data_IF_767510159525
#
_entry.id   IF_767510159525
#
_cell.length_a   1.000
_cell.length_b   1.000
_cell.length_c   1.000
_cell.angle_alpha   90.00
_cell.angle_beta   90.00
_cell.angle_gamma   90.00
#
_symmetry.space_group_name_H-M   'P 1'
#
loop_
_entity.id
_entity.type
_entity.pdbx_description
1 polymer ?
#
# COMPACT_ATOMS: atom_id res chain seq x y z
N UNK A 1 15.70 17.39 -5.41
CA UNK A 1 16.67 16.17 -5.35
C UNK A 1 15.74 15.28 -4.32
N UNK A 2 16.87 14.67 -3.06
CA UNK A 2 17.06 14.12 -2.43
C UNK A 2 15.06 14.36 -1.04
N UNK A 3 15.07 15.51 -0.70
CA UNK A 3 14.43 16.37 -0.53
C UNK A 3 12.98 15.92 -1.07
N UNK A 4 12.79 16.32 -2.06
CA UNK A 4 11.48 16.03 -2.72
C UNK A 4 11.22 14.33 -2.69
N UNK A 5 11.58 13.52 -2.54
CA UNK A 5 11.26 12.12 -2.13
C UNK A 5 10.95 11.90 -0.73
N UNK A 6 11.08 12.85 -0.16
CA UNK A 6 10.87 12.68 1.39
C UNK A 6 9.35 13.71 1.74
N UNK A 7 8.91 14.50 0.62
CA UNK A 7 7.79 15.35 0.35
C UNK A 7 6.91 14.60 -0.34
N UNK A 8 6.80 13.53 -1.01
CA UNK A 8 6.22 12.51 -1.53
C UNK A 8 4.55 12.79 -1.12
N UNK A 9 3.78 12.83 -2.01
CA UNK A 9 2.11 12.47 -1.97
C UNK A 9 1.67 11.56 -1.20
N UNK A 10 1.03 12.20 -0.09
CA UNK A 10 0.42 10.50 1.06
C UNK A 10 -1.13 10.44 1.17
N UNK A 11 -1.30 8.89 0.99
CA UNK A 11 -2.77 9.02 1.28
C UNK A 11 -3.29 9.21 2.55
N UNK A 12 -4.73 9.68 2.19
CA UNK A 12 -5.97 9.22 3.55
C UNK A 12 -5.86 7.99 3.64
N UNK A 13 -7.07 7.38 4.30
CA UNK A 13 -7.76 6.05 4.20
C UNK A 13 -9.11 6.16 4.17
N UNK A 14 -9.51 5.34 3.11
CA UNK A 14 -11.00 5.42 2.93
C UNK A 14 -11.45 3.98 3.94
N UNK A 15 -13.13 4.58 4.11
CA UNK A 15 -13.38 3.52 4.75
C UNK A 15 -15.02 3.76 4.75
N UNK A 16 -15.96 2.41 4.73
CA UNK A 16 -17.25 2.77 4.06
C UNK A 16 -17.90 3.62 5.28
N UNK A 17 -17.92 4.08 6.09
CA UNK A 17 -18.59 5.44 7.17
C UNK A 17 -17.39 6.59 6.76
N UNK A 18 -16.88 6.69 5.74
CA UNK A 18 -15.93 8.30 5.60
C UNK A 18 -16.93 9.25 4.77
N UNK A 19 -18.00 8.36 4.37
CA UNK A 19 -18.83 10.03 3.62
C UNK A 19 -18.43 9.79 2.63
N UNK A 20 -17.18 9.56 1.81
CA UNK A 20 -16.62 9.92 0.07
C UNK A 20 -17.04 8.64 -0.81
N UNK A 21 -17.98 9.12 -1.57
CA UNK A 21 -18.32 8.41 -2.62
C UNK A 21 -17.35 8.10 -3.40
N UNK A 22 -16.82 6.85 -3.91
CA UNK A 22 -15.57 6.89 -4.62
C UNK A 22 -15.98 6.54 -6.46
N UNK A 23 -17.14 7.07 -6.84
CA UNK A 23 -17.24 7.10 -7.93
C UNK A 23 -17.03 8.39 -8.68
N UNK A 24 -15.95 7.78 -10.03
CA UNK A 24 -15.44 9.05 -10.72
C UNK A 24 -13.83 8.67 -10.39
N UNK A 25 -13.38 8.29 -9.23
CA UNK A 25 -12.10 8.28 -8.90
C UNK A 25 -11.55 7.04 -10.02
N UNK A 26 -10.19 7.62 -9.92
CA UNK A 26 -9.28 6.23 -10.52
C UNK A 26 -8.82 5.83 -9.94
N UNK A 27 -8.90 4.10 -9.45
CA UNK A 27 -8.44 3.30 -8.83
C UNK A 27 -7.12 2.15 -9.53
N UNK A 28 -6.33 1.67 -8.50
CA UNK A 28 -5.18 1.21 -8.77
C UNK A 28 -4.86 0.02 -7.78
N UNK A 29 -4.10 -0.97 -8.09
CA UNK A 29 -3.69 -1.77 -6.71
C UNK A 29 -2.41 -0.86 -5.64
N UNK A 30 -3.36 -1.01 -4.72
CA UNK A 30 -2.10 -1.26 -3.60
C UNK A 30 -1.42 -1.70 -3.33
N UNK A 31 0.10 -1.72 -4.14
CA UNK A 31 1.83 -2.36 -4.03
C UNK A 31 1.98 -2.46 -2.93
N UNK A 32 2.37 -3.72 -2.24
CA UNK A 32 3.28 -3.72 -0.86
C UNK A 32 4.65 -4.11 -1.66
N UNK A 33 5.52 -2.94 -1.75
CA UNK A 33 6.27 -3.19 -2.09
C UNK A 33 7.45 -1.65 -1.71
N UNK A 34 8.01 -1.39 -2.32
CA UNK A 34 9.13 -0.39 -1.52
C UNK A 34 8.85 0.82 -2.69
N UNK A 35 7.80 1.89 -2.04
CA UNK A 35 7.99 3.09 -2.88
C UNK A 35 9.48 3.91 -2.92
N UNK A 36 9.48 4.16 -4.11
CA UNK A 36 10.85 5.01 -4.79
C UNK A 36 10.20 6.27 -5.58
N UNK A 37 11.01 7.55 -5.67
CA UNK A 37 11.08 8.40 -6.00
C UNK A 37 12.33 8.56 -7.10
N UNK A 38 12.17 8.43 -8.56
CA UNK A 38 13.37 8.47 -9.51
C UNK A 38 12.83 9.88 -9.78
N UNK A 39 14.33 10.71 -9.68
CA UNK A 39 14.38 11.83 -9.40
C UNK A 39 15.22 12.42 -11.16
N UNK A 40 15.48 11.22 -11.99
CA UNK A 40 15.35 11.70 -13.60
C UNK A 40 17.32 10.96 -13.69
N UNK A 41 17.61 10.81 -12.15
CA UNK A 41 18.70 10.09 -12.63
C UNK A 41 19.32 8.89 -11.33
N UNK A 42 18.58 8.55 -10.24
CA UNK A 42 18.72 7.59 -9.01
C UNK A 42 17.12 8.05 -8.46
N UNK A 43 17.11 6.44 -7.58
CA UNK A 43 16.11 6.44 -7.51
C UNK A 43 16.35 7.05 -5.28
N UNK A 44 15.25 7.27 -4.91
CA UNK A 44 15.65 7.65 -3.21
C UNK A 44 13.93 7.19 -2.51
N UNK A 45 14.37 6.45 -1.64
CA UNK A 45 13.14 6.07 -0.22
C UNK A 45 12.79 7.37 -0.31
N UNK A 46 11.66 7.19 0.45
CA UNK A 46 10.83 8.49 0.73
C UNK A 46 11.64 9.03 2.69
N UNK A 47 12.34 7.89 2.87
CA UNK A 47 12.83 8.87 4.06
C UNK A 47 14.32 9.58 3.26
N UNK A 48 14.45 9.74 2.25
CA UNK A 48 15.53 10.47 1.49
C UNK A 48 16.57 9.64 1.22
N UNK A 49 16.83 8.28 1.70
CA UNK A 49 17.88 7.13 1.46
C UNK A 49 18.25 7.10 0.04
N UNK A 50 19.36 7.37 -0.92
CA UNK A 50 19.23 6.68 -2.40
C UNK A 50 19.60 4.91 -2.18
N UNK A 51 18.53 4.76 -3.38
CA UNK A 51 18.76 3.26 -3.44
C UNK A 51 20.15 2.67 -4.27
N UNK A 52 20.99 2.22 -4.26
CA UNK A 52 22.08 1.42 -4.71
C UNK A 52 21.68 0.65 -6.52
N UNK A 53 21.00 1.25 -7.10
CA UNK A 53 19.50 0.59 -8.23
C UNK A 53 21.41 0.49 -9.00
N UNK A 54 21.42 -0.62 -10.35
CA UNK A 54 22.43 -0.83 -11.42
C UNK A 54 21.83 0.21 -12.55
N UNK A 55 22.67 0.50 -13.45
CA UNK A 55 22.49 1.48 -14.41
C UNK A 55 21.58 1.07 -15.41
N UNK A 56 21.76 -0.53 -15.44
CA UNK A 56 20.84 -1.23 -16.36
C UNK A 56 19.41 -0.96 -15.88
N UNK A 57 18.83 -1.08 -14.30
CA UNK A 57 17.53 -0.61 -14.36
C UNK A 57 16.83 0.40 -14.45
N UNK A 58 17.25 1.85 -14.33
CA UNK A 58 17.09 2.86 -14.88
C UNK A 58 17.40 3.62 -16.52
N UNK A 59 17.95 2.35 -17.46
CA UNK A 59 17.99 2.49 -18.99
C UNK A 59 16.53 2.86 -18.99
N UNK A 60 16.45 3.91 -20.08
CA UNK A 60 15.42 4.58 -20.71
C UNK A 60 14.18 5.70 -19.90
N UNK A 61 14.74 5.42 -18.63
CA UNK A 61 13.10 6.28 -17.72
C UNK A 61 13.77 7.94 -18.32
N UNK A 62 12.98 8.41 -18.32
CA UNK A 62 13.15 10.17 -18.63
C UNK A 62 13.86 10.74 -17.56
N UNK A 63 14.41 11.56 -18.11
CA UNK A 63 15.90 12.44 -16.64
C UNK A 63 15.17 13.80 -16.62
N UNK A 64 14.54 14.28 -17.16
CA UNK A 64 13.70 15.89 -17.29
C UNK A 64 12.35 15.70 -16.14
N UNK A 65 11.46 14.89 -16.18
CA UNK A 65 10.68 14.61 -15.19
C UNK A 65 11.14 13.32 -14.24
N UNK A 66 11.16 13.52 -12.93
CA UNK A 66 11.01 12.76 -11.75
C UNK A 66 9.48 11.98 -11.67
N UNK A 67 9.87 10.77 -11.12
CA UNK A 67 8.83 9.65 -11.39
C UNK A 67 8.50 9.51 -9.81
N UNK A 68 7.48 8.92 -9.27
CA UNK A 68 6.73 8.66 -8.07
C UNK A 68 6.35 6.73 -8.47
N UNK A 69 6.71 5.95 -7.57
CA UNK A 69 6.71 4.46 -7.92
C UNK A 69 6.74 3.62 -6.70
N UNK A 70 6.85 2.33 -7.01
CA UNK A 70 6.82 0.89 -6.35
C UNK A 70 8.09 0.19 -6.63
N UNK A 71 8.99 -0.25 -6.51
CA UNK A 71 9.70 -1.39 -6.75
C UNK A 71 9.01 -2.57 -6.08
N UNK A 72 8.39 -3.12 -7.09
CA UNK A 72 8.13 -4.67 -7.11
C UNK A 72 8.42 -5.78 -7.37
N UNK A 73 8.02 -6.61 -7.00
CA UNK A 73 9.03 -7.80 -7.08
C UNK A 73 7.61 -9.29 -7.35
N UNK A 74 6.19 -8.99 -7.19
CA UNK A 74 5.14 -9.73 -6.74
C UNK A 74 4.17 -9.62 -5.62
N UNK A 75 2.86 -10.11 -5.41
CA UNK A 75 2.22 -9.74 -4.81
C UNK A 75 2.92 -10.96 -3.73
N UNK A 76 3.20 -10.22 -2.01
CA UNK A 76 3.33 -11.26 -0.89
C UNK A 76 4.73 -11.40 -0.96
N UNK A 77 5.56 -10.77 -1.82
CA UNK A 77 7.10 -10.66 -1.63
C UNK A 77 7.68 -9.65 -1.06
N UNK A 78 6.98 -8.54 -0.58
CA UNK A 78 7.93 -7.52 0.51
C UNK A 78 8.87 -7.72 0.65
N UNK A 79 9.41 -8.89 1.76
CA UNK A 79 10.28 -9.09 2.36
C UNK A 79 11.68 -9.70 1.49
N UNK A 80 11.23 -10.02 0.55
CA UNK A 80 12.16 -10.17 -0.77
C UNK A 80 12.53 -9.38 -1.50
N UNK A 81 11.69 -7.97 -1.76
CA UNK A 81 12.25 -6.78 -2.02
C UNK A 81 12.50 -6.06 -1.32
N UNK A 82 12.10 -5.90 -0.02
CA UNK A 82 13.28 -5.21 0.50
C UNK A 82 14.70 -5.69 0.90
N UNK A 83 14.90 -6.77 0.88
CA UNK A 83 15.80 -7.82 0.90
C UNK A 83 17.02 -7.08 -0.25
N UNK A 84 16.49 -7.00 -1.44
CA UNK A 84 17.62 -6.48 -2.83
C UNK A 84 17.23 -5.29 -2.58
N UNK A 85 16.71 -3.88 -2.50
CA UNK A 85 16.52 -3.04 -2.50
C UNK A 85 17.41 -2.36 -1.24
N UNK A 86 17.71 -2.84 -0.38
CA UNK A 86 18.45 -2.31 0.75
C UNK A 86 19.95 -2.62 0.85
N UNK A 87 20.17 -3.84 -0.22
CA UNK A 87 21.53 -4.63 0.07
C UNK A 87 22.31 -3.42 -0.90
N UNK A 88 23.38 -3.20 -0.57
CA UNK A 88 25.15 -2.89 -1.17
C UNK A 88 25.98 -3.66 -1.75
N UNK A 89 25.95 -4.92 -1.75
CA UNK A 89 27.03 -5.20 -2.75
C UNK A 89 26.95 -4.99 -3.85
N UNK A 90 27.86 -5.19 -4.82
CA UNK A 90 28.17 -4.85 -6.30
C UNK A 90 27.73 -6.45 -6.70
N UNK A 91 28.13 -7.25 -6.44
CA UNK A 91 28.08 -8.73 -7.13
C UNK A 91 26.49 -9.53 -6.73
N UNK A 92 25.23 -8.58 -6.05
CA UNK A 92 24.05 -8.57 -6.15
C UNK A 92 23.41 -8.03 -7.15
N UNK A 93 24.08 -7.30 -7.83
CA UNK A 93 23.37 -6.50 -8.89
C UNK A 93 22.04 -7.47 -9.89
N UNK A 94 22.81 -8.25 -10.20
CA UNK A 94 21.62 -8.92 -10.78
C UNK A 94 20.48 -9.48 -10.23
N UNK A 95 19.96 -8.97 -8.96
CA UNK A 95 18.57 -9.75 -8.45
C UNK A 95 17.47 -8.41 -8.42
N UNK A 96 18.21 -7.27 -9.00
CA UNK A 96 17.43 -6.23 -9.59
C UNK A 96 16.78 -6.73 -11.04
N UNK A 97 17.24 -7.38 -11.74
CA UNK A 97 16.44 -8.10 -12.57
C UNK A 97 15.21 -8.38 -12.25
N UNK A 98 14.94 -9.31 -11.41
CA UNK A 98 13.52 -9.63 -10.61
C UNK A 98 12.66 -8.64 -10.23
N UNK A 99 12.90 -7.18 -10.07
CA UNK A 99 12.17 -5.96 -9.70
C UNK A 99 11.69 -5.40 -10.87
N UNK A 100 10.24 -4.80 -11.03
CA UNK A 100 9.95 -3.79 -11.68
C UNK A 100 9.50 -2.33 -10.78
N UNK A 101 9.72 -1.30 -11.43
CA UNK A 101 9.50 -0.10 -11.23
C UNK A 101 7.63 0.06 -11.31
N UNK A 102 7.17 0.21 -10.85
CA UNK A 102 5.70 0.11 -11.37
C UNK A 102 4.91 2.05 -10.94
N UNK A 103 5.11 2.68 -11.37
CA UNK A 103 5.03 4.00 -11.58
C UNK A 103 3.89 4.61 -11.30
N UNK A 104 3.45 5.37 -11.00
CA UNK A 104 1.71 5.52 -10.85
C UNK A 104 1.56 7.52 -10.61
N UNK A 105 2.30 8.42 -10.79
CA UNK A 105 2.66 9.63 -10.64
C UNK A 105 3.84 10.35 -11.09
N UNK A 106 3.95 11.24 -12.00
CA UNK A 106 4.99 12.34 -12.27
C UNK A 106 4.72 13.46 -11.73
N UNK A 107 5.31 13.67 -10.39
CA UNK A 107 5.13 14.70 -9.25
C UNK A 107 5.55 16.31 -9.86
N UNK A 108 6.07 16.44 -10.53
CA UNK A 108 6.46 18.23 -11.30
C UNK A 108 5.63 18.13 -12.23
N UNK A 109 4.75 17.72 -12.60
CA UNK A 109 4.22 17.92 -14.10
C UNK A 109 2.79 18.60 -13.09
N UNK A 110 2.68 20.13 -12.91
CA UNK A 110 1.89 21.17 -13.04
C UNK A 110 0.54 20.43 -13.39
N UNK A 111 -0.13 19.79 -13.28
CA UNK A 111 -1.50 19.55 -13.95
C UNK A 111 -2.18 18.35 -13.56
N UNK A 112 -3.53 18.34 -13.83
CA UNK A 112 -4.31 17.18 -13.26
C UNK A 112 -4.04 16.01 -13.27
N UNK A 113 -4.55 15.17 -13.03
CA UNK A 113 -4.13 13.15 -12.81
C UNK A 113 -4.52 12.79 -14.10
N UNK A 114 -5.19 12.83 -14.73
CA UNK A 114 -5.58 12.35 -16.32
C UNK A 114 -4.29 12.75 -17.52
N UNK A 115 -4.36 14.07 -17.25
CA UNK A 115 -3.20 14.51 -17.90
C UNK A 115 -1.53 14.00 -17.69
N UNK A 116 -1.20 13.57 -16.04
CA UNK A 116 0.04 13.02 -15.87
C UNK A 116 0.02 11.24 -16.51
N UNK A 117 -0.96 11.02 -16.28
CA UNK A 117 -1.33 9.49 -16.51
C UNK A 117 -1.29 9.58 -18.28
N UNK A 118 -1.40 10.05 -19.19
CA UNK A 118 -1.96 10.40 -20.21
C UNK A 118 -0.20 10.76 -20.90
N UNK A 119 0.66 11.06 -20.48
CA UNK A 119 1.88 11.62 -20.01
C UNK A 119 2.68 10.20 -19.71
N UNK A 120 2.22 9.73 -18.66
CA UNK A 120 3.22 8.25 -18.38
C UNK A 120 3.16 7.29 -19.42
N UNK A 121 1.52 6.91 -19.88
CA UNK A 121 1.45 6.16 -21.25
C UNK A 121 2.01 6.48 -22.38
N UNK A 122 2.51 7.78 -22.53
CA UNK A 122 2.95 7.96 -23.42
C UNK A 122 4.73 7.48 -23.62
N UNK A 123 5.35 7.52 -22.72
CA UNK A 123 6.44 6.93 -22.27
C UNK A 123 6.97 5.66 -21.42
N UNK A 124 6.09 4.81 -20.90
CA UNK A 124 5.93 3.72 -20.64
C UNK A 124 5.11 2.87 -21.44
N UNK A 125 5.46 1.40 -21.10
CA UNK A 125 4.65 0.07 -21.17
C UNK A 125 3.54 0.32 -20.40
N UNK A 126 2.61 -0.46 -20.69
CA UNK A 126 1.57 -0.56 -19.64
C UNK A 126 2.06 -2.19 -18.93
N UNK A 127 1.33 -2.23 -17.60
CA UNK A 127 1.74 -4.08 -17.00
C UNK A 127 1.21 -4.88 -17.86
N UNK A 128 2.44 -6.09 -18.22
CA UNK A 128 1.76 -6.86 -18.92
C UNK A 128 1.93 -7.00 -20.35
N UNK A 129 2.40 -5.62 -20.77
CA UNK A 129 2.95 -5.15 -22.32
C UNK A 129 4.31 -5.00 -22.50
N UNK A 130 4.75 -5.30 -23.46
CA UNK A 130 5.94 -4.79 -24.10
C UNK A 130 6.24 -3.94 -25.30
N UNK A 131 4.46 -3.09 -25.48
CA UNK A 131 4.51 -1.87 -26.20
C UNK A 131 4.02 -1.08 -25.18
N UNK A 132 3.98 0.63 -26.14
CA UNK A 132 3.34 1.85 -25.58
C UNK A 132 2.54 2.08 -26.10
N UNK A 133 1.74 2.69 -25.49
CA UNK A 133 0.21 2.71 -26.35
C UNK A 133 -0.08 3.71 -27.00
N UNK A 134 -0.54 3.65 -28.39
CA UNK A 134 -0.57 4.48 -29.44
C UNK A 134 0.88 4.20 -30.49
N UNK A 135 1.85 3.78 -30.26
CA UNK A 135 2.96 3.65 -30.92
C UNK A 135 3.13 2.99 -32.25
N UNK A 136 2.56 3.07 -33.52
CA UNK A 136 2.38 2.60 -34.78
C UNK A 136 3.54 1.56 -35.13
N UNK A 137 3.77 0.65 -34.82
CA UNK A 137 4.12 -0.33 -35.06
C UNK A 137 5.74 -0.47 -34.32
N UNK A 138 6.04 -1.49 -33.32
CA UNK A 138 7.34 -1.31 -32.28
C UNK A 138 8.67 -1.54 -32.91
N UNK A 139 8.44 -0.28 -34.29
CA UNK A 139 10.07 -0.25 -34.62
C UNK A 139 11.65 0.36 -34.11
N UNK A 140 11.28 0.16 -32.68
CA UNK A 140 12.29 -0.11 -31.52
C UNK A 140 12.37 -0.08 -30.29
N UNK A 141 12.50 -1.22 -29.84
CA UNK A 141 12.54 -1.53 -28.48
C UNK A 141 13.47 -0.51 -27.51
N UNK A 142 14.65 -0.04 -28.09
CA UNK A 142 15.72 0.73 -27.36
C UNK A 142 15.02 1.87 -26.47
N UNK A 143 13.83 2.12 -26.98
CA UNK A 143 13.87 3.44 -26.40
C UNK A 143 12.87 2.78 -24.96
N UNK A 144 12.18 1.56 -24.85
CA UNK A 144 11.32 1.68 -23.81
C UNK A 144 12.12 0.86 -22.37
N UNK A 145 11.71 1.68 -21.15
CA UNK A 145 12.35 0.72 -19.75
C UNK A 145 11.93 -0.05 -19.37
N UNK A 146 13.34 -1.34 -19.83
CA UNK A 146 13.22 -2.33 -19.43
C UNK A 146 12.67 -2.58 -18.14
N UNK A 147 13.31 -2.47 -17.09
CA UNK A 147 12.22 -2.85 -15.78
C UNK A 147 11.63 -1.91 -15.23
N UNK A 148 10.84 -0.65 -16.14
CA UNK A 148 9.53 0.22 -15.26
C UNK A 148 8.50 -0.45 -16.19
N UNK A 149 7.25 0.16 -15.89
CA UNK A 149 6.31 -0.20 -15.94
C UNK A 149 4.90 0.67 -15.44
N UNK A 150 3.82 1.32 -15.94
CA UNK A 150 2.76 1.92 -15.72
C UNK A 150 2.00 1.05 -14.85
N UNK A 151 1.46 1.55 -13.98
CA UNK A 151 0.62 0.97 -12.89
C UNK A 151 -0.62 0.44 -14.12
N UNK A 152 -1.18 -0.44 -13.92
CA UNK A 152 -3.18 -0.57 -14.18
C UNK A 152 -3.88 0.70 -13.83
N UNK A 153 -4.66 1.52 -14.24
CA UNK A 153 -5.34 2.32 -13.71
C UNK A 153 -6.89 1.90 -14.48
N UNK A 154 -7.96 2.44 -13.68
CA UNK A 154 -8.86 2.59 -14.05
C UNK A 154 -10.03 3.20 -13.57
N UNK A 155 -11.62 3.77 -14.13
CA UNK A 155 -12.40 4.52 -13.44
C UNK A 155 -12.89 3.51 -12.47
N UNK A 156 -13.40 3.70 -11.39
CA UNK A 156 -14.48 3.53 -10.31
C UNK A 156 -15.58 4.02 -10.82
N UNK A 157 -16.74 2.64 -10.93
CA UNK A 157 -17.89 3.04 -11.47
C UNK A 157 -19.35 3.13 -10.40
N UNK A 158 -19.01 2.66 -9.07
CA UNK A 158 -19.57 2.79 -7.77
C UNK A 158 -18.78 2.08 -6.95
N UNK A 159 -19.49 2.99 -5.59
CA UNK A 159 -18.98 1.79 -4.46
C UNK A 159 -18.70 0.53 -4.30
N UNK A 160 -20.41 -0.18 -4.90
CA UNK A 160 -20.15 -1.83 -5.03
C UNK A 160 -19.20 -2.07 -6.37
N UNK A 161 -19.05 -1.39 -7.28
CA UNK A 161 -17.36 -1.64 -8.38
C UNK A 161 -16.33 -1.94 -7.12
N UNK A 162 -16.13 -0.32 -6.29
CA UNK A 162 -14.87 -0.78 -5.91
C UNK A 162 -14.66 -1.95 -4.79
N UNK A 163 -15.92 -2.06 -4.25
CA UNK A 163 -15.62 -3.24 -2.97
C UNK A 163 -15.32 -4.69 -4.19
N UNK A 164 -16.02 -4.80 -4.91
CA UNK A 164 -15.73 -6.10 -5.85
C UNK A 164 -14.03 -5.94 -5.99
N UNK A 165 -13.84 -4.76 -6.73
CA UNK A 165 -11.76 -5.31 -6.79
C UNK A 165 -11.05 -5.22 -6.33
N UNK A 166 -11.31 -4.77 -5.01
CA UNK A 166 -11.39 -4.86 -3.76
C UNK A 166 -10.92 -6.06 -2.66
N UNK A 167 -11.72 -7.09 -2.81
CA UNK A 167 -12.36 -8.73 -2.66
C UNK A 167 -11.62 -9.66 -4.01
N UNK A 168 -11.85 -8.58 -5.24
CA UNK A 168 -11.26 -9.18 -6.34
C UNK A 168 -9.52 -9.50 -6.18
N UNK A 169 -8.80 -8.39 -5.49
CA UNK A 169 -7.30 -7.90 -5.43
C UNK A 169 -7.19 -8.94 -4.06
N UNK A 170 -7.65 -8.77 -3.05
CA UNK A 170 -7.19 -9.44 -1.46
C UNK A 170 -7.27 -11.23 -1.79
N UNK A 171 -8.54 -11.60 -2.80
CA UNK A 171 -8.47 -12.84 -2.71
C UNK A 171 -7.71 -13.75 -3.49
N UNK A 172 -7.15 -12.55 -4.54
CA UNK A 172 -5.36 -12.94 -5.17
C UNK A 172 -4.36 -12.60 -4.58
N UNK A 173 -4.03 -12.48 -3.18
CA UNK A 173 -2.74 -11.91 -2.71
C UNK A 173 -2.80 -10.76 -2.23
N UNK A 174 -2.96 -9.29 -3.02
CA UNK A 174 -2.70 -8.34 -3.09
C UNK A 174 -3.10 -6.99 -1.90
N UNK A 175 -2.66 -6.34 -1.17
CA UNK A 175 -2.94 -5.23 -0.26
C UNK A 175 -4.60 -4.30 -0.16
N UNK A 176 -4.67 -4.79 -1.62
CA UNK A 176 -6.09 -3.53 -1.39
C UNK A 176 -6.04 -2.55 -2.50
N UNK A 177 -6.67 -1.26 -2.34
CA UNK A 177 -7.14 -0.54 -3.72
C UNK A 177 -6.35 1.13 -3.21
N UNK A 178 -5.71 1.51 -4.21
CA UNK A 178 -5.66 2.78 -4.25
C UNK A 178 -6.77 4.02 -4.98
N UNK A 179 -6.76 4.84 -4.46
CA UNK A 179 -7.77 5.89 -5.11
C UNK A 179 -7.08 6.98 -5.52
N UNK A 180 -7.52 7.82 -6.52
CA UNK A 180 -7.20 8.89 -7.05
C UNK A 180 -8.34 9.67 -7.14
N UNK A 181 -8.37 11.05 -7.08
CA UNK A 181 -10.11 11.90 -6.93
C UNK A 181 -9.46 11.90 -8.60
N UNK A 182 -10.58 12.42 -9.33
CA UNK A 182 -10.41 13.08 -10.65
C UNK A 182 -9.97 14.46 -10.72
N UNK A 183 -9.43 14.92 -11.60
CA UNK A 183 -8.87 16.13 -12.30
C UNK A 183 -7.74 16.73 -10.93
N UNK A 184 -7.53 15.81 -10.43
CA UNK A 184 -6.76 16.35 -8.76
C UNK A 184 -5.46 16.56 -9.49
N UNK A 185 -4.79 17.87 -8.69
CA UNK A 185 -3.12 18.19 -8.74
C UNK A 185 -2.65 17.57 -7.77
N UNK A 186 -1.01 17.33 -8.01
CA UNK A 186 -0.42 16.70 -7.18
C UNK A 186 0.29 17.66 -5.97
N UNK A 187 0.29 17.40 -4.87
CA UNK A 187 0.55 17.83 -3.58
C UNK A 187 1.63 17.02 -2.73
N UNK A 188 2.20 17.57 -2.05
CA UNK A 188 4.09 17.76 -1.43
C UNK A 188 3.47 17.30 0.05
N UNK A 189 2.27 16.93 -0.03
CA UNK A 189 1.93 16.40 1.44
C UNK A 189 1.07 15.00 1.72
N UNK A 190 0.29 14.99 2.80
CA UNK A 190 -0.66 14.64 2.68
C UNK A 190 -2.28 15.15 2.39
N UNK A 191 -2.91 14.23 1.62
CA UNK A 191 -3.70 14.62 0.16
C UNK A 191 -5.55 13.40 0.41
N UNK A 192 -5.91 14.59 0.61
CA UNK A 192 -7.59 14.04 1.08
C UNK A 192 -7.94 13.33 -0.78
N UNK A 193 -7.09 13.99 -1.91
CA UNK A 193 -7.77 13.32 -3.09
C UNK A 193 -6.83 11.92 -3.18
N UNK A 194 -5.80 12.04 -2.43
CA UNK A 194 -5.21 10.09 -2.74
C UNK A 194 -5.59 9.45 -1.60
N UNK A 195 -6.35 8.56 -1.41
CA UNK A 195 -6.86 7.75 -0.51
C UNK A 195 -6.40 6.21 -0.73
N UNK A 196 -6.40 5.36 0.35
CA UNK A 196 -6.12 4.01 0.38
C UNK A 196 -7.39 3.22 1.01
N UNK A 197 -7.78 2.64 0.26
CA UNK A 197 -8.89 1.53 0.56
C UNK A 197 -8.25 0.44 1.33
N UNK A 198 -8.84 -0.12 2.17
CA UNK A 198 -7.86 -1.54 3.01
C UNK A 198 -9.53 -1.62 3.97
N UNK A 199 -9.28 -2.86 3.82
CA UNK A 199 -10.38 -3.96 4.80
C UNK A 199 -9.23 -4.04 6.25
N UNK A 200 -10.10 -4.13 7.10
CA UNK A 200 -9.75 -4.18 8.65
C UNK A 200 -10.03 -5.50 9.00
N UNK A 201 -9.61 -6.42 9.44
CA UNK A 201 -10.07 -7.36 10.18
C UNK A 201 -9.75 -7.27 11.32
N UNK A 202 -10.96 -8.08 12.13
CA UNK A 202 -10.92 -7.29 13.97
C UNK A 202 -11.08 -8.94 14.01
N UNK A 203 -10.18 -9.34 15.24
CA UNK A 203 -9.87 -10.64 16.22
C UNK A 203 -9.63 -10.22 17.43
N UNK A 204 -10.24 -11.08 18.53
CA UNK A 204 -9.70 -11.07 20.10
C UNK A 204 -8.36 -11.75 20.35
N UNK A 205 -7.32 -11.60 21.61
CA UNK A 205 -6.84 -12.19 22.04
C UNK A 205 -6.46 -11.93 23.29
N UNK A 206 -5.90 -12.41 24.28
CA UNK A 206 -6.07 -12.35 25.75
C UNK A 206 -4.38 -12.12 26.05
N UNK A 207 -4.41 -10.98 26.62
CA UNK A 207 -3.20 -10.18 26.77
C UNK A 207 -2.23 -10.77 28.18
N UNK A 208 -1.35 -11.31 27.68
CA UNK A 208 -0.60 -12.44 28.11
C UNK A 208 0.91 -11.64 28.71
N UNK A 209 1.57 -10.08 28.78
CA UNK A 209 2.04 -9.31 29.38
C UNK A 209 1.51 -7.87 28.86
N UNK A 210 2.29 -6.83 30.05
CA UNK A 210 2.26 -5.33 29.44
C UNK A 210 3.34 -4.63 29.79
N UNK A 211 3.78 -4.45 28.40
CA UNK A 211 5.35 -4.04 28.28
C UNK A 211 5.64 -2.59 28.13
N UNK A 212 6.47 -2.45 29.04
CA UNK A 212 7.09 -0.60 29.12
C UNK A 212 7.48 0.09 28.07
N UNK A 213 6.90 1.15 27.78
CA UNK A 213 7.43 1.73 26.90
C UNK A 213 8.62 2.42 26.70
N UNK A 214 8.97 3.17 25.28
CA UNK A 214 10.49 3.87 25.34
C UNK A 214 10.01 5.45 24.55
N UNK A 215 11.07 6.07 24.57
CA UNK A 215 10.69 7.44 24.39
C UNK A 215 9.80 8.21 25.16
N UNK A 216 8.79 8.47 24.37
CA UNK A 216 7.70 9.08 24.90
C UNK A 216 6.54 8.24 25.96
N UNK A 217 6.87 7.14 25.83
CA UNK A 217 6.00 6.75 26.80
C UNK A 217 7.21 5.72 28.35
N UNK A 218 8.31 6.04 27.83
CA UNK A 218 9.37 5.44 28.89
C UNK A 218 8.89 5.67 30.33
N UNK A 219 8.05 5.94 30.85
CA UNK A 219 7.06 6.27 32.27
C UNK A 219 5.86 4.94 31.73
N UNK A 220 5.13 4.55 31.00
CA UNK A 220 3.75 3.70 30.91
C UNK A 220 3.92 2.95 30.00
N UNK A 221 2.76 2.04 29.88
CA UNK A 221 2.48 1.13 28.57
C UNK A 221 2.89 1.53 27.35
N UNK A 222 3.77 0.39 26.32
CA UNK A 222 4.28 0.91 25.01
C UNK A 222 3.70 -0.10 24.27
N UNK A 223 3.73 -1.28 24.54
CA UNK A 223 2.44 -2.23 24.41
C UNK A 223 2.20 -3.43 25.11
N UNK A 224 0.84 -4.11 24.69
CA UNK A 224 0.89 -5.52 25.33
C UNK A 224 1.04 -6.80 24.45
N UNK A 225 2.15 -7.33 24.96
CA UNK A 225 2.20 -8.63 24.54
C UNK A 225 0.36 -9.54 24.72
N UNK A 226 0.25 -10.41 23.43
CA UNK A 226 -0.93 -11.07 23.42
C UNK A 226 -0.93 -12.12 22.67
N UNK A 227 -1.68 -12.95 22.84
CA UNK A 227 -2.11 -14.47 22.75
C UNK A 227 -3.37 -14.82 21.71
N UNK A 228 -3.18 -15.88 21.09
CA UNK A 228 -4.64 -16.21 19.89
C UNK A 228 -4.90 -17.61 20.70
N UNK A 229 -5.84 -17.99 20.50
CA UNK A 229 -6.69 -19.16 20.63
C UNK A 229 -5.81 -20.42 20.07
N UNK A 230 -5.31 -20.20 18.89
CA UNK A 230 -4.43 -20.67 17.78
C UNK A 230 -2.49 -20.83 18.75
N UNK A 231 -2.71 -20.07 19.29
CA UNK A 231 -1.39 -20.02 20.58
C UNK A 231 -0.19 -19.03 19.60
N UNK A 232 -0.87 -18.05 18.53
CA UNK A 232 0.29 -17.30 18.27
C UNK A 232 0.48 -16.07 18.74
N UNK A 233 1.54 -15.66 19.18
CA UNK A 233 1.98 -14.81 20.33
C UNK A 233 2.40 -13.36 19.35
N UNK A 234 1.65 -11.95 19.80
CA UNK A 234 2.42 -10.77 18.83
C UNK A 234 2.25 -9.58 19.98
N UNK A 235 2.61 -8.56 19.54
CA UNK A 235 2.83 -7.55 20.10
C UNK A 235 1.24 -6.13 19.24
N UNK A 236 1.03 -5.61 20.64
CA UNK A 236 -0.16 -4.81 20.00
C UNK A 236 0.49 -3.21 20.68
N UNK A 237 0.75 -2.85 19.79
CA UNK A 237 1.54 -1.17 20.34
C UNK A 237 0.86 -0.10 20.03
N UNK A 238 -0.62 -0.35 19.59
CA UNK A 238 -1.05 1.31 18.56
C UNK A 238 -2.61 1.19 19.00
N UNK A 239 -3.50 1.78 18.76
CA UNK A 239 -4.66 1.92 19.06
C UNK A 239 -5.06 2.63 20.15
N UNK A 240 -4.07 2.62 21.82
CA UNK A 240 -4.60 3.44 22.27
C UNK A 240 -4.44 4.54 23.04
N UNK A 241 -5.07 5.36 23.43
CA UNK A 241 -5.05 6.37 24.18
C UNK A 241 -4.17 6.60 25.40
N UNK A 242 -3.67 8.08 25.75
CA UNK A 242 -2.75 8.18 26.83
C UNK A 242 -2.86 7.54 28.00
N UNK A 243 -4.99 7.84 28.62
CA UNK A 243 -5.04 7.02 29.53
C UNK A 243 -5.04 5.57 29.69
N UNK A 244 -5.27 4.94 28.59
CA UNK A 244 -4.69 3.41 28.47
C UNK A 244 -3.71 3.13 28.83
N UNK A 245 -2.88 3.79 28.31
CA UNK A 245 -1.58 3.53 28.35
C UNK A 245 -0.96 3.79 30.06
N UNK A 246 -1.26 4.74 30.79
CA UNK A 246 -0.82 4.94 32.29
C UNK A 246 -2.18 4.21 33.11
N UNK A 247 -3.36 3.16 32.52
CA UNK A 247 -4.22 2.25 33.02
C UNK A 247 -4.47 1.30 31.92
N UNK A 248 -3.23 0.42 31.03
CA UNK A 248 -3.93 -0.89 30.45
C UNK A 248 -4.22 -1.85 30.86
N UNK A 249 -5.03 -2.52 29.74
CA UNK A 249 -5.92 -3.40 30.12
C UNK A 249 -4.99 -4.71 30.40
N UNK A 250 -5.61 -5.64 31.81
CA UNK A 250 -4.82 -6.41 32.51
C UNK A 250 -4.37 -7.50 31.97
N UNK A 251 -3.07 -8.08 32.56
CA UNK A 251 -3.31 -9.55 31.83
C UNK A 251 -4.42 -10.56 32.17
N UNK A 252 -4.35 -11.39 31.13
CA UNK A 252 -5.40 -12.26 31.47
C UNK A 252 -7.20 -11.45 30.96
N UNK A 253 -6.85 -10.15 30.44
CA UNK A 253 -7.97 -9.34 29.55
C UNK A 253 -8.17 -9.88 28.38
N UNK A 254 -9.60 -10.26 28.19
CA UNK A 254 -9.26 -10.21 26.49
C UNK A 254 -9.50 -8.85 25.74
N UNK A 255 -9.16 -9.07 24.59
CA UNK A 255 -8.93 -7.28 23.90
C UNK A 255 -9.24 -7.46 22.56
N UNK A 256 -10.29 -6.92 21.70
CA UNK A 256 -10.09 -6.95 20.28
C UNK A 256 -9.12 -5.93 19.82
N UNK A 257 -8.37 -6.21 18.95
CA UNK A 257 -7.86 -5.90 17.80
C UNK A 257 -8.03 -6.04 16.62
N UNK A 258 -7.50 -4.86 15.67
CA UNK A 258 -7.74 -4.76 14.40
C UNK A 258 -6.40 -5.01 13.88
N UNK A 259 -6.47 -5.71 12.37
CA UNK A 259 -5.18 -5.88 11.54
C UNK A 259 -5.40 -6.27 9.72
N UNK A 260 -4.82 -5.84 9.11
CA UNK A 260 -5.20 -5.35 7.53
C UNK A 260 -4.87 -6.60 6.67
N UNK A 261 -3.95 -7.64 7.15
CA UNK A 261 -3.08 -8.42 6.65
C UNK A 261 -2.30 -9.81 7.43
N UNK A 262 -2.21 -10.70 7.48
CA UNK A 262 -1.20 -11.67 8.06
C UNK A 262 -0.15 -12.22 7.49
N UNK A 263 0.85 -12.06 8.87
CA UNK A 263 2.68 -12.34 7.76
C UNK A 263 2.61 -13.90 7.30
N UNK A 264 3.59 -14.24 6.59
CA UNK A 264 4.22 -15.49 6.43
C UNK A 264 3.95 -16.52 7.29
N UNK A 265 4.15 -16.09 8.72
CA UNK A 265 3.84 -17.43 10.32
C UNK A 265 2.57 -16.63 10.80
N UNK A 266 1.69 -16.03 10.16
CA UNK A 266 0.28 -16.15 10.47
C UNK A 266 0.12 -15.09 11.55
N UNK A 267 1.07 -14.26 11.96
CA UNK A 267 1.19 -13.32 13.03
C UNK A 267 0.70 -11.84 12.19
N UNK A 268 -0.85 -11.40 12.74
CA UNK A 268 -1.34 -10.14 12.22
C UNK A 268 -0.33 -9.31 11.85
N UNK A 269 -0.28 -8.47 10.79
CA UNK A 269 0.64 -7.29 10.80
C UNK A 269 -0.37 -5.91 10.27
N UNK A 270 0.51 -4.76 11.65
CA UNK A 270 0.13 -3.69 12.21
C UNK A 270 -1.28 -3.74 13.01
N UNK A 271 -0.83 -4.67 14.04
CA UNK A 271 -2.53 -4.61 14.74
C UNK A 271 -2.46 -3.62 15.69
N UNK A 272 -3.80 -3.06 16.32
CA UNK A 272 -4.35 -1.63 16.88
C UNK A 272 -5.41 -2.32 17.35
N UNK A 273 -4.96 -1.66 18.81
CA UNK A 273 -6.08 -1.95 19.44
C UNK A 273 -6.85 -1.72 19.62
N UNK A 274 -8.64 -2.08 19.86
CA UNK A 274 -9.78 -1.21 19.73
C UNK A 274 -10.25 -1.42 20.85
N UNK A 275 -10.02 -2.16 21.63
CA UNK A 275 -11.00 -2.18 23.10
C UNK A 275 -11.38 -3.61 23.73
N UNK A 276 -11.36 -3.22 25.40
CA UNK A 276 -11.54 -4.09 25.93
C UNK A 276 -12.66 -5.22 25.70
N UNK A 277 -12.90 -6.60 26.08
CA UNK A 277 -13.97 -7.43 25.90
C UNK A 277 -14.50 -7.86 27.08
N UNK A 278 -14.89 -7.12 27.83
CA UNK A 278 -15.91 -7.53 29.51
C UNK A 278 -17.16 -8.40 28.94
N UNK A 279 -17.90 -8.58 27.76
CA UNK A 279 -18.77 -9.13 27.63
C UNK A 279 -18.46 -10.98 26.92
N UNK A 280 -16.97 -11.01 26.98
CA UNK A 280 -17.03 -12.40 26.73
C UNK A 280 -16.05 -13.07 27.26
N UNK A 281 -16.36 -14.39 27.70
CA UNK A 281 -15.50 -16.01 28.53
C UNK A 281 -14.40 -15.96 27.68
N UNK A 282 -13.21 -16.17 27.72
CA UNK A 282 -12.10 -16.37 26.62
C UNK A 282 -12.04 -18.07 26.39
N UNK A 283 -12.58 -18.95 26.89
CA UNK A 283 -12.99 -20.50 27.22
C UNK A 283 -14.07 -20.33 26.47
N UNK A 284 -15.08 -19.61 26.30
CA UNK A 284 -15.70 -20.22 25.54
C UNK A 284 -15.84 -19.00 23.93
N UNK A 285 -14.74 -18.15 23.78
CA UNK A 285 -14.72 -17.80 22.38
C UNK A 285 -13.22 -18.82 21.91
N UNK A 286 -12.54 -19.29 22.72
CA UNK A 286 -11.69 -20.60 22.15
C UNK A 286 -12.32 -21.39 21.61
N UNK A 287 -13.45 -22.10 21.82
CA UNK A 287 -14.26 -23.20 21.54
C UNK A 287 -15.07 -22.64 20.05
N UNK A 288 -15.54 -21.30 19.94
CA UNK A 288 -15.78 -21.10 18.53
C UNK A 288 -15.03 -20.71 17.52
N UNK A 289 -13.79 -20.47 18.46
CA UNK A 289 -12.54 -19.57 17.64
C UNK A 289 -12.11 -20.81 15.72
N UNK A 290 -11.98 -20.29 14.80
CA UNK A 290 -11.27 -20.69 13.67
C UNK A 290 -9.97 -20.10 13.39
N UNK A 291 -8.56 -20.90 13.05
CA UNK A 291 -7.38 -20.21 12.65
C UNK A 291 -7.57 -20.15 11.57
N UNK A 292 -7.09 -18.89 11.22
CA UNK A 292 -7.07 -18.43 9.82
C UNK A 292 -5.78 -19.36 9.33
N UNK A 293 -6.16 -20.07 7.74
CA UNK A 293 -5.60 -20.98 7.32
C UNK A 293 -4.55 -19.71 6.64
N UNK A 294 -3.44 -20.18 6.26
CA UNK A 294 -2.54 -19.99 4.83
C UNK A 294 -3.66 -20.34 3.68
N UNK A 295 -3.84 -19.33 3.00
CA UNK A 295 -4.46 -19.35 1.73
C UNK A 295 -3.18 -20.28 1.13
N UNK A 296 -3.12 -20.95 0.38
CA UNK A 296 -1.72 -22.00 -0.43
C UNK A 296 -1.56 -20.95 -1.28
N UNK A 297 -0.44 -20.09 -1.02
CA UNK A 297 0.51 -19.37 -2.10
C UNK A 297 0.68 -20.13 -3.16
N UNK A 298 -0.25 -20.21 -4.48
CA UNK A 298 -0.13 -20.81 -5.43
C UNK A 298 1.72 -20.69 -5.62
N UNK A 299 2.13 -21.76 -6.00
CA UNK A 299 3.67 -21.18 -6.43
C UNK A 299 3.97 -20.43 -7.24
N UNK A 300 4.46 -19.68 -7.51
CA UNK A 300 4.73 -19.17 -8.68
C UNK A 300 5.94 -19.23 -9.04
N UNK A 301 5.86 -20.44 -9.84
CA UNK A 301 7.02 -20.48 -10.78
C UNK A 301 8.01 -19.20 -10.80
N UNK A 302 8.81 -19.35 -10.77
CA UNK A 302 10.43 -17.70 -11.40
C UNK A 302 9.81 -17.65 -13.06
N UNK A 303 8.98 -16.97 -13.26
CA UNK A 303 8.25 -16.74 -14.16
C UNK A 303 8.72 -14.76 -14.09
N UNK A 304 9.45 -14.18 -15.55
CA UNK A 304 9.40 -12.96 -15.51
C UNK A 304 8.43 -12.51 -15.38
N UNK A 305 8.27 -11.13 -14.82
CA UNK A 305 7.36 -10.64 -14.16
C UNK A 305 6.52 -9.89 -16.01
N UNK A 306 7.47 -9.58 -16.60
CA UNK A 306 6.91 -10.13 -18.41
C UNK A 306 5.54 -10.68 -18.83
N UNK A 307 5.24 -11.82 -17.75
CA UNK A 307 4.35 -12.87 -17.83
C UNK A 307 3.24 -12.88 -16.68
N UNK A 308 3.36 -12.03 -15.60
CA UNK A 308 2.14 -12.00 -14.65
C UNK A 308 1.38 -11.08 -15.45
N UNK A 309 -0.28 -11.49 -16.04
CA UNK A 309 -1.34 -11.33 -15.88
C UNK A 309 -1.72 -10.58 -15.41
N UNK A 310 -1.85 -10.84 -13.86
CA UNK A 310 -2.53 -10.09 -13.02
C UNK A 310 -2.09 -8.83 -12.25
N UNK A 311 -2.03 -7.80 -13.02
CA UNK A 311 -2.47 -7.07 -11.71
C UNK A 311 -3.79 -6.24 -11.95
N UNK A 312 -4.94 -6.18 -11.69
CA UNK A 312 -6.16 -6.35 -11.85
C UNK A 312 -7.02 -6.76 -13.22
N UNK A 313 -6.37 -5.97 -14.07
CA UNK A 313 -6.71 -6.57 -15.24
C UNK A 313 -6.75 -7.60 -16.62
N UNK A 314 -6.67 -8.49 -16.24
CA UNK A 314 -6.85 -9.39 -17.70
C UNK A 314 -7.68 -11.12 -17.30
N UNK A 315 -9.18 -10.60 -17.11
CA UNK A 315 -9.90 -11.51 -17.74
C UNK A 315 -10.51 -11.66 -18.52
N UNK A 316 -10.29 -11.65 -19.88
CA UNK A 316 -10.86 -11.71 -21.26
C UNK A 316 -11.52 -13.21 -21.23
N UNK A 317 -13.16 -12.50 -21.73
CA UNK A 317 -13.92 -13.60 -22.19
C UNK A 317 -14.04 -14.86 -22.47
N UNK A 318 -14.22 -15.87 -21.34
CA UNK A 318 -14.60 -17.28 -21.63
C UNK A 318 -16.10 -17.59 -21.82
N UNK A 319 -17.02 -17.49 -21.94
CA UNK A 319 -18.54 -17.64 -21.88
C UNK A 319 -19.18 -17.44 -23.27
N UNK A 320 -18.61 -18.52 -24.93
CA UNK A 320 -19.63 -18.01 -26.08
C UNK A 320 -21.00 -18.89 -26.02
N UNK A 321 -21.55 -17.70 -26.09
CA UNK A 321 -22.42 -18.43 -27.32
C UNK A 321 -23.45 -16.87 -27.94
N UNK A 322 -23.13 -17.26 -29.33
CA UNK A 322 -23.57 -16.16 -30.15
C UNK A 322 -24.84 -15.81 -30.10
N UNK A 323 -25.40 -14.68 -30.52
CA UNK A 323 -26.55 -14.27 -31.70
C UNK A 323 -26.12 -13.58 -32.60
N UNK A 324 -27.10 -12.96 -34.23
CA UNK A 324 -26.43 -12.14 -34.48
C UNK A 324 -27.87 -11.25 -34.87
N UNK A 325 -27.77 -9.72 -34.24
CA UNK A 325 -28.71 -8.95 -35.01
C UNK A 325 -28.41 -7.06 -34.92
N UNK A 326 -28.99 -6.70 -35.46
CA UNK A 326 -28.75 -5.12 -35.13
C UNK A 326 -27.92 -4.49 -35.33
N UNK A 327 -27.05 -4.44 -36.46
CA UNK A 327 -26.96 -2.97 -37.28
C UNK A 327 -28.43 -1.96 -37.20
N UNK A 328 -28.04 -0.73 -37.62
CA UNK A 328 -28.93 0.48 -37.25
C UNK A 328 -29.34 0.93 -36.37
N UNK A 329 -28.96 2.15 -36.08
CA UNK A 329 -29.41 3.69 -36.45
C UNK A 329 -29.04 4.83 -36.93
N UNK A 330 -29.30 5.12 -38.22
CA UNK A 330 -28.90 6.09 -38.99
C UNK A 330 -28.85 7.26 -38.69
N UNK A 331 -28.06 8.55 -39.26
CA UNK A 331 -26.96 8.27 -39.97
C UNK A 331 -27.63 9.94 -40.87
N UNK A 332 -26.86 10.26 -42.02
CA UNK A 332 -26.50 11.03 -42.88
C UNK A 332 -25.57 11.99 -42.82
N UNK A 333 -24.54 12.32 -43.91
CA UNK A 333 -24.06 12.05 -45.40
C UNK A 333 -23.39 13.03 -45.51
N UNK A 334 -22.31 12.77 -46.95
CA UNK A 334 -21.88 13.54 -47.63
C UNK A 334 -20.50 12.92 -48.52
N UNK A 335 -20.67 12.60 -49.65
CA UNK A 335 -19.75 11.74 -50.90
C UNK A 335 -18.83 13.12 -51.39
N UNK A 336 -17.68 12.74 -51.88
CA UNK A 336 -17.28 12.57 -53.06
C UNK A 336 -15.83 11.81 -52.62
N UNK A 337 -15.61 10.80 -53.63
CA UNK A 337 -15.09 11.20 -55.04
C UNK A 337 -13.53 11.93 -55.02
N UNK A 338 -12.62 11.34 -55.88
CA UNK A 338 -12.40 10.18 -57.03
C UNK A 338 -10.55 9.73 -56.90
N UNK A 339 -10.40 8.81 -57.56
CA UNK A 339 -8.96 8.72 -58.34
C UNK A 339 -7.62 9.31 -58.28
N UNK A 340 -6.62 9.29 -58.46
CA UNK A 340 -6.20 8.08 -59.28
C UNK A 340 -4.56 7.56 -59.63
N UNK A 341 -3.97 6.77 -60.13
CA UNK A 341 -2.28 6.27 -60.62
C UNK A 341 -1.79 5.67 -59.44
N UNK A 342 -0.62 5.49 -60.09
CA UNK A 342 0.07 5.07 -60.92
C UNK A 342 1.13 3.92 -60.99
N UNK A 343 1.86 2.67 -61.17
CA UNK A 343 3.11 2.07 -61.34
C UNK A 343 3.80 2.52 -60.52
N UNK A 344 5.31 1.58 -60.18
CA UNK A 344 5.51 0.40 -60.85
C UNK A 344 7.59 0.78 -61.12
N UNK A 345 7.95 -0.96 -60.47
CA UNK A 345 9.66 -0.94 -61.07
C UNK A 345 9.65 -2.41 -60.03
N UNK A 346 10.45 -3.37 -60.53
CA UNK A 346 11.25 -4.44 -60.56
C UNK A 346 12.56 -4.54 -60.80
N UNK A 347 13.35 -5.00 -60.10
CA UNK A 347 14.98 -5.79 -60.46
C UNK A 347 15.75 -5.41 -59.34
N UNK A 348 16.93 -6.02 -59.49
CA UNK A 348 17.33 -7.40 -59.39
C UNK A 348 18.58 -7.44 -58.92
N UNK A 349 19.47 -8.64 -58.17
CA UNK A 349 21.07 -8.74 -58.31
C UNK A 349 21.69 -7.59 -57.35
N UNK A 350 23.10 -7.93 -56.65
CA UNK A 350 23.63 -9.14 -56.89
C UNK A 350 25.57 -9.22 -56.61
N UNK A 351 25.62 -10.39 -55.82
CA UNK A 351 27.31 -10.51 -55.12
C UNK A 351 27.56 -9.43 -54.60
N UNK A 352 28.25 -10.22 -52.62
CA UNK A 352 29.73 -11.06 -52.81
C UNK A 352 30.60 -10.26 -53.00
N UNK A 353 31.49 -9.94 -51.80
CA UNK A 353 33.20 -10.35 -52.17
C UNK A 353 33.78 -10.44 -50.66
N UNK A 354 34.15 -11.63 -50.23
CA UNK A 354 35.31 -11.77 -48.89
C UNK A 354 36.68 -11.30 -48.41
N UNK A 355 37.04 -11.39 -47.76
CA UNK A 355 38.44 -11.54 -47.33
C UNK A 355 39.32 -10.39 -46.63
N UNK A 356 39.93 -10.41 -45.65
CA UNK A 356 40.31 -11.83 -44.78
C UNK A 356 41.70 -10.73 -44.41
N UNK A 357 41.67 -11.62 -42.60
CA UNK A 357 43.34 -11.89 -41.54
C UNK A 357 43.95 -10.73 -41.01
N UNK A 358 44.72 -10.10 -40.41
CA UNK A 358 45.17 -11.32 -39.35
C UNK A 358 45.74 -10.12 -38.21
N UNK A 359 46.04 -10.63 -37.09
CA UNK A 359 46.92 -10.48 -36.19
C UNK A 359 48.48 -9.32 -36.79
N UNK A 360 48.82 -8.65 -35.77
CA UNK A 360 49.71 -9.70 -34.74
C UNK A 360 50.48 -8.04 -33.83
N UNK A 361 50.46 -7.54 -32.37
CA UNK A 361 50.99 -8.85 -30.95
C UNK A 361 52.54 -7.75 -30.60
N UNK A 362 52.65 -7.64 -29.26
CA UNK A 362 53.59 -7.06 -28.68
C UNK A 362 53.86 -6.13 -27.97
N UNK A 363 54.20 -5.68 -26.92
CA UNK A 363 55.16 -6.79 -26.36
C UNK A 363 55.04 -6.34 -24.66
N UNK A 364 55.45 -6.69 -23.59
CA UNK A 364 56.50 -7.23 -22.29
C UNK A 364 56.54 -5.81 -21.28
N UNK A 365 56.93 -5.50 -19.99
CA UNK A 365 56.70 -6.14 -19.14
C UNK A 365 57.39 -5.80 -17.97
N UNK A 366 56.60 -5.89 -16.59
CA UNK A 366 57.32 -6.12 -15.04
C UNK A 366 57.65 -4.53 -14.81
N UNK A 367 57.44 -4.09 -13.34
CA UNK A 367 57.29 -5.00 -12.18
C UNK A 367 57.70 -4.71 -10.70
N UNK A 368 57.34 -5.32 -9.56
CA UNK A 368 57.85 -4.58 -8.16
C UNK A 368 57.18 -3.77 -7.17
N UNK A 369 55.73 -3.87 -6.66
CA UNK A 369 55.63 -4.88 -5.28
C UNK A 369 56.49 -4.01 -4.65
N UNK A 370 56.05 -3.65 -2.73
CA UNK A 370 56.55 -3.94 -1.68
C UNK A 370 55.60 -2.68 -0.72
N UNK A 371 55.16 -3.69 0.30
CA UNK A 371 54.73 -3.36 1.66
C UNK A 371 53.81 -2.23 2.23
N UNK A 372 53.21 -2.75 3.12
CA UNK A 372 52.85 -1.94 4.52
C UNK A 372 53.46 -2.19 5.37
N UNK A 373 53.24 -1.16 6.60
CA UNK A 373 52.16 -1.33 7.77
C UNK A 373 51.85 -0.47 8.29
N UNK A 374 50.58 -0.86 9.03
CA UNK A 374 50.18 -1.05 10.30
C UNK A 374 49.46 0.10 11.40
N UNK A 375 49.14 0.19 12.42
CA UNK A 375 48.42 0.87 13.67
C UNK A 375 46.99 1.79 13.13
N UNK A 376 46.25 1.74 14.03
CA UNK A 376 45.63 1.13 15.20
C UNK A 376 45.63 2.60 16.53
N UNK A 377 44.80 3.36 17.32
CA UNK A 377 43.90 3.38 18.36
C UNK A 377 42.64 3.96 18.70
N UNK A 378 42.03 3.75 19.86
CA UNK A 378 40.70 3.63 20.23
C UNK A 378 39.82 5.07 20.79
N UNK A 379 38.91 5.36 21.28
CA UNK A 379 38.07 5.89 21.46
C UNK A 379 38.65 7.25 22.73
N UNK A 380 37.23 8.32 22.92
CA UNK A 380 37.71 9.25 24.26
C UNK A 380 36.03 9.68 23.58
N UNK A 381 35.56 10.33 25.25
CA UNK A 381 34.15 10.33 25.76
C UNK A 381 34.03 11.62 26.53
N UNK A 382 32.67 12.29 26.57
CA UNK A 382 32.48 13.50 27.68
C UNK A 382 32.89 14.55 27.58
N UNK A 383 31.99 15.79 27.92
CA UNK A 383 31.33 15.95 28.90
C UNK A 383 30.17 16.72 28.88
N UNK A 384 29.45 16.64 29.53
CA UNK A 384 27.82 17.01 30.39
C UNK A 384 27.59 17.88 30.45
N UNK A 385 26.95 19.24 30.43
CA UNK A 385 26.83 20.65 31.04
C UNK A 385 25.52 20.91 31.65
N UNK A 386 25.43 20.53 33.01
CA UNK A 386 24.26 20.79 33.94
C UNK A 386 23.95 22.33 34.01
N UNK A 387 22.53 22.68 33.90
CA UNK A 387 22.11 23.68 34.78
C UNK A 387 20.57 23.52 35.28
N UNK A 388 20.78 24.27 36.51
CA UNK A 388 20.25 23.55 37.88
C UNK A 388 18.64 25.19 38.25
N UNK A 389 18.10 24.64 39.62
CA UNK A 389 16.65 25.79 39.87
C UNK A 389 16.28 26.84 39.82
N UNK A 390 14.96 26.56 40.86
CA UNK A 390 13.93 27.72 40.83
C UNK A 390 12.22 26.91 40.94
N UNK A 391 12.10 26.27 41.79
CA UNK A 391 11.52 26.67 43.45
C UNK A 391 9.99 26.68 43.27
N UNK A 392 9.13 25.79 43.55
CA UNK A 392 7.51 26.23 44.38
C UNK A 392 7.12 27.43 44.69
N UNK A 393 6.36 27.56 45.16
CA UNK A 393 5.56 27.17 45.92
C UNK A 393 3.91 26.76 46.01
N UNK A 394 3.50 26.03 46.80
CA UNK A 394 1.95 25.55 47.85
C UNK A 394 0.87 26.82 47.56
N UNK A 395 -0.25 26.58 47.20
CA UNK A 395 -1.11 25.83 47.42
C UNK A 395 -2.21 25.61 47.44
N UNK A 396 -3.48 25.03 47.25
CA UNK A 396 -4.47 25.20 48.04
C UNK A 396 -5.52 23.94 48.35
N UNK A 397 -6.22 23.40 48.93
CA UNK A 397 -7.49 22.26 49.24
C UNK A 397 -8.60 23.47 48.67
N UNK A 398 -9.64 22.28 47.93
CA UNK A 398 -11.28 22.71 49.04
C UNK A 398 -11.73 21.28 48.63
N UNK A 399 -11.77 20.62 49.61
CA UNK A 399 -13.10 19.75 49.17
C UNK A 399 -15.08 20.06 49.46
N UNK A 400 -15.91 19.64 48.89
CA UNK A 400 -17.39 19.89 49.15
C UNK A 400 -17.70 18.80 49.09
N UNK A 401 -18.67 17.82 49.81
CA UNK A 401 -19.22 16.76 49.67
C UNK A 401 -20.96 17.05 49.73
N UNK A 402 -22.00 16.61 49.45
CA UNK A 402 -23.30 16.53 49.92
C UNK A 402 -23.86 17.54 48.74
N UNK A 403 -25.30 17.01 49.00
CA UNK A 403 -26.25 15.72 48.91
C UNK A 403 -27.25 15.38 48.06
N UNK A 404 -27.91 14.42 48.36
CA UNK A 404 -28.79 13.49 46.80
C UNK A 404 -30.24 13.70 46.67
N UNK A 405 -30.89 12.07 46.70
CA UNK A 405 -32.37 11.97 46.45
C UNK A 405 -33.25 12.69 45.42
N UNK A 406 -34.10 11.50 44.46
CA UNK A 406 -35.27 11.04 44.72
C UNK A 406 -35.88 10.18 44.04
N UNK A 407 -36.86 9.07 44.13
CA UNK A 407 -37.80 8.09 43.47
C UNK A 407 -39.09 8.40 42.89
N UNK A 408 -39.30 8.77 42.09
CA UNK A 408 -41.47 8.29 41.60
C UNK A 408 -41.65 7.46 40.30
N UNK A 409 -41.86 6.71 40.83
CA UNK A 409 -42.75 5.53 40.00
C UNK A 409 -44.00 6.36 38.97
N UNK A 410 -44.75 6.00 37.64
CA UNK A 410 -45.35 4.44 37.50
C UNK A 410 -46.36 5.04 36.33
N UNK A 411 -46.44 3.76 34.90
CA UNK A 411 -47.43 4.01 33.88
C UNK A 411 -47.24 2.65 32.72
N UNK A 412 -48.24 2.22 32.73
CA UNK A 412 -48.30 0.76 31.95
C UNK A 412 -48.12 1.13 30.45
N UNK A 413 -47.77 0.04 29.78
CA UNK A 413 -48.17 0.06 28.15
C UNK A 413 -47.41 -1.27 27.66
N UNK A 414 -47.86 -2.26 26.91
CA UNK A 414 -47.44 -3.28 26.22
C UNK A 414 -47.14 -3.78 25.23
N UNK A 415 -46.12 -3.68 24.78
CA UNK A 415 -45.52 -4.38 23.66
C UNK A 415 -44.10 -5.07 23.67
N UNK A 416 -43.42 -5.82 22.82
CA UNK A 416 -42.52 -6.23 23.55
C UNK A 416 -41.67 -5.73 23.34
N UNK A 417 -40.80 -5.29 25.12
CA UNK A 417 -40.13 -4.85 25.47
C UNK A 417 -38.71 -4.81 25.31
N UNK A 418 -38.02 -4.47 24.26
CA UNK A 418 -36.23 -4.92 23.77
C UNK A 418 -36.00 -3.95 25.14
N UNK A 419 -34.78 -4.23 25.83
CA UNK A 419 -33.96 -3.78 26.93
C UNK A 419 -33.86 -2.49 26.44
N UNK A 420 -33.54 -1.79 27.50
CA UNK A 420 -32.81 -0.20 27.18
C UNK A 420 -31.47 -0.48 26.81
N UNK A 421 -31.01 -0.23 25.82
CA UNK A 421 -29.28 -0.26 25.45
C UNK A 421 -28.87 0.03 26.82
N UNK A 422 -27.50 -0.43 27.29
CA UNK A 422 -26.87 0.51 28.42
C UNK A 422 -26.15 1.70 27.65
N UNK A 423 -25.67 2.12 26.22
CA UNK A 423 -24.99 3.12 25.80
C UNK A 423 -26.21 4.33 25.07
N UNK A 424 -27.51 3.83 25.55
CA UNK A 424 -28.40 4.76 24.64
C UNK A 424 -28.63 4.89 23.49
N UNK A 425 -28.33 6.73 23.46
CA UNK A 425 -28.63 6.90 22.24
C UNK A 425 -27.53 6.81 21.53
N UNK A 426 -26.24 6.92 22.17
CA UNK A 426 -24.57 7.58 22.07
C UNK A 426 -24.33 5.86 21.67
N UNK A 427 -25.11 4.98 21.66
CA UNK A 427 -24.73 3.21 21.19
C UNK A 427 -24.16 3.04 19.81
N UNK A 428 -23.21 2.62 19.97
CA UNK A 428 -22.47 2.28 18.29
C UNK A 428 -22.16 1.27 17.87
N UNK A 429 -22.98 -0.16 18.32
CA UNK A 429 -23.82 -1.00 18.01
C UNK A 429 -24.30 -1.24 16.76
N UNK A 430 -23.56 -1.84 15.28
CA UNK A 430 -24.73 -2.03 15.01
C UNK A 430 -24.96 -3.05 13.96
N UNK A 431 -24.84 -4.14 14.60
CA UNK A 431 -25.26 -5.43 14.78
C UNK A 431 -26.66 -5.68 14.53
N UNK A 432 -27.43 -6.67 13.62
CA UNK A 432 -29.17 -6.79 13.38
C UNK A 432 -29.49 -7.38 15.01
N UNK A 433 -28.66 -8.42 15.69
CA UNK A 433 -29.22 -8.83 16.61
C UNK A 433 -29.42 -8.08 18.10
N UNK A 434 -28.46 -7.38 17.95
CA UNK A 434 -28.42 -6.21 19.13
C UNK A 434 -29.48 -5.27 18.92
N UNK A 435 -29.89 -4.75 17.71
CA UNK A 435 -31.19 -4.18 17.63
C UNK A 435 -32.23 -4.60 16.87
N UNK A 436 -32.19 -5.89 17.14
CA UNK A 436 -33.51 -6.43 18.09
C UNK A 436 -33.61 -7.02 19.21
N UNK A 437 -32.54 -7.33 20.19
CA UNK A 437 -32.56 -7.17 21.37
C UNK A 437 -32.41 -6.07 22.09
N UNK A 438 -32.47 -4.96 21.89
CA UNK A 438 -31.99 -3.62 22.58
C UNK A 438 -32.83 -2.40 22.33
N UNK A 439 -33.29 -1.60 23.00
CA UNK A 439 -34.10 -0.58 22.21
C UNK A 439 -33.20 0.40 22.58
N UNK A 440 -33.40 1.55 21.31
CA UNK A 440 -32.40 2.62 21.48
C UNK A 440 -32.98 4.01 21.63
N UNK A 441 -34.06 4.81 22.73
CA UNK A 441 -34.69 6.07 22.62
C UNK A 441 -34.00 6.85 22.74
N UNK A 442 -34.57 7.79 21.47
CA UNK A 442 -33.32 9.35 21.56
C UNK A 442 -32.73 9.18 20.07
N UNK A 443 -32.20 7.83 19.77
CA UNK A 443 -31.26 7.92 18.32
C UNK A 443 -31.99 8.44 17.56
N UNK A 444 -31.94 9.69 16.89
CA UNK A 444 -33.03 10.04 15.72
C UNK A 444 -32.28 9.82 14.30
N UNK A 445 -33.53 9.04 14.00
CA UNK A 445 -34.09 8.35 12.87
C UNK A 445 -33.36 9.57 11.15
N UNK A 446 -32.42 9.80 11.06
CA UNK A 446 -32.11 10.38 9.96
C UNK A 446 -32.93 9.40 8.96
N UNK A 447 -34.59 9.98 8.32
CA UNK A 447 -34.76 9.70 7.05
C UNK A 447 -33.69 9.97 5.48
#
# INVERSE_FOLDING_TARGET
MAHDAQQVMLAHSWTEDSGIDPTGYWMAEKLDGVRAYFDGTHFYSRAGNKFLAPPFFSKNLPKDQPLDGELWLGRGRFQQCISIVKNQKVDRADEWKELTYLVFDAPKLNMVYEKRLEYLRSIMPNFGHDSIAGASSPKSTDKIPPYSRLVPVQKCLSKAHLLRELDHVQTHGGEGIMLRAPRSRYEFKRSRTLLKVKTFFDEEAIVVAQVKGSGKNSHRMGHLEVKTPDGRCFSVGSGFTDAQRDRPPRVGAVITYKFQELSNRLNPRFPTFVGERIDIKWADYCKSYKPPTLKAATPAKVVSLLKQRSLIFQDGDDAGTGDSSAADLLGDKGNNESDQDEQGGESDAGSVYSATSSSSSGASSKGTVVSTPSSSSSPSSIPNRKRARGQSPQSKTNSTSDDDDDAGSSGSGSGSKQEPCRYGASCYRKNPDHLKKFSHPNKRTKV
#
